data_IF_609849990879
#
_entry.id   IF_609849990879
#
_cell.length_a   1.000
_cell.length_b   1.000
_cell.length_c   1.000
_cell.angle_alpha   90.00
_cell.angle_beta   90.00
_cell.angle_gamma   90.00
#
_symmetry.space_group_name_H-M   'P 1'
#
loop_
_entity.id
_entity.type
_entity.pdbx_description
1 polymer ?
#
# COMPACT_ATOMS: atom_id res chain seq x y z
N UNK A 1 -4.81 -15.03 -21.20
CA UNK A 1 -3.97 -14.05 -21.44
C UNK A 1 -2.89 -13.25 -20.66
N UNK A 2 -2.20 -12.53 -20.62
CA UNK A 2 -1.34 -11.89 -18.71
C UNK A 2 -2.08 -10.59 -19.23
N UNK A 3 -2.89 -10.08 -17.91
CA UNK A 3 -3.38 -9.08 -17.60
C UNK A 3 -2.83 -8.39 -16.59
N UNK A 4 -2.20 -6.79 -16.77
CA UNK A 4 -1.53 -5.98 -15.41
C UNK A 4 -2.76 -5.30 -14.97
N UNK A 5 -3.02 -5.53 -13.80
CA UNK A 5 -4.15 -4.85 -12.93
C UNK A 5 -3.95 -3.32 -11.94
N UNK A 6 -3.40 -2.38 -11.93
CA UNK A 6 -3.31 -1.52 -11.18
C UNK A 6 -4.20 -1.32 -10.05
N UNK A 7 -4.03 -1.51 -9.04
CA UNK A 7 -5.37 -0.97 -7.25
C UNK A 7 -4.90 0.34 -7.27
N UNK A 8 -5.47 1.58 -7.33
CA UNK A 8 -5.23 2.43 -6.87
C UNK A 8 -5.45 2.59 -5.78
N UNK A 9 -4.68 3.69 -4.37
CA UNK A 9 -4.72 3.74 -3.32
C UNK A 9 -6.46 3.59 -2.50
N UNK A 10 -6.93 4.57 -3.38
CA UNK A 10 -8.62 4.40 -3.14
C UNK A 10 -9.05 3.18 -3.16
N UNK A 11 -9.08 2.14 -4.06
CA UNK A 11 -9.70 0.91 -4.27
C UNK A 11 -8.97 0.12 -2.70
N UNK A 12 -8.05 0.49 -1.94
CA UNK A 12 -7.69 -0.45 -0.79
C UNK A 12 -8.03 0.41 0.75
N UNK A 13 -8.09 1.77 0.20
CA UNK A 13 -8.73 2.48 1.55
C UNK A 13 -9.13 3.99 0.67
N UNK A 14 -10.45 4.15 1.14
CA UNK A 14 -11.38 5.22 0.81
C UNK A 14 -11.44 7.00 1.36
N UNK A 15 -11.29 7.50 0.59
CA UNK A 15 -11.26 9.08 1.16
C UNK A 15 -12.34 9.48 2.27
N UNK A 16 -11.61 9.62 3.58
CA UNK A 16 -12.50 9.92 4.96
C UNK A 16 -12.45 8.74 5.49
N UNK A 17 -12.14 7.40 5.13
CA UNK A 17 -12.17 6.46 5.79
C UNK A 17 -11.49 6.52 6.95
N UNK A 18 -11.91 5.96 8.03
CA UNK A 18 -10.81 5.52 9.25
C UNK A 18 -9.68 4.37 8.75
N UNK A 19 -8.39 4.72 8.72
CA UNK A 19 -7.24 3.69 8.58
C UNK A 19 -7.26 2.63 9.34
N UNK A 20 -8.16 1.73 9.39
CA UNK A 20 -8.67 0.62 10.56
C UNK A 20 -8.50 -0.53 9.36
N UNK A 21 -7.39 -1.67 9.76
CA UNK A 21 -7.51 -3.15 9.06
C UNK A 21 -8.62 -3.60 8.62
N UNK A 22 -9.63 -3.76 9.29
CA UNK A 22 -10.88 -3.85 9.13
C UNK A 22 -11.74 -3.26 7.61
N UNK A 23 -11.53 -1.84 7.80
CA UNK A 23 -11.95 -1.06 6.66
C UNK A 23 -11.24 -1.35 5.56
N UNK A 24 -9.93 -1.48 5.66
CA UNK A 24 -8.60 -1.86 4.44
C UNK A 24 -9.19 -3.58 4.02
N UNK A 25 -9.42 -3.98 5.19
CA UNK A 25 -9.71 -5.51 4.61
C UNK A 25 -11.25 -5.56 3.69
N UNK A 26 -12.23 -5.12 3.80
CA UNK A 26 -13.12 -4.85 3.43
C UNK A 26 -13.24 -4.14 1.91
N UNK A 27 -12.64 -3.10 1.50
CA UNK A 27 -11.84 -2.55 0.22
C UNK A 27 -11.31 -3.76 -0.26
N UNK A 28 -10.21 -4.36 0.18
CA UNK A 28 -9.44 -5.53 -0.45
C UNK A 28 -10.58 -6.33 -1.05
N UNK A 29 -11.60 -6.78 -0.35
CA UNK A 29 -12.58 -8.02 -0.66
C UNK A 29 -12.96 -7.64 -1.59
N UNK A 30 -13.69 -6.03 -1.86
CA UNK A 30 -14.66 -6.10 -2.82
C UNK A 30 -13.77 -5.49 -4.54
N UNK A 31 -12.56 -5.78 -4.16
CA UNK A 31 -11.21 -5.52 -5.14
C UNK A 31 -11.32 -6.78 -5.90
N UNK A 32 -10.56 -7.95 -4.77
CA UNK A 32 -10.74 -9.41 -5.02
C UNK A 32 -12.08 -10.08 -5.36
N UNK A 33 -13.15 -9.34 -5.37
CA UNK A 33 -14.22 -9.95 -5.81
C UNK A 33 -14.42 -9.41 -7.30
N UNK A 34 -13.87 -8.54 -8.33
CA UNK A 34 -13.50 -8.24 -9.44
C UNK A 34 -12.38 -8.77 -9.94
N UNK A 35 -11.83 -9.22 -8.97
CA UNK A 35 -10.38 -9.67 -9.97
C UNK A 35 -10.36 -10.61 -10.31
N UNK A 36 -10.97 -11.86 -9.20
CA UNK A 36 -11.64 -13.37 -9.23
C UNK A 36 -12.53 -13.03 -10.56
N UNK A 37 -13.34 -12.18 -11.33
CA UNK A 37 -14.34 -12.57 -12.61
C UNK A 37 -13.30 -13.02 -13.64
N UNK A 38 -12.21 -12.22 -13.70
CA UNK A 38 -11.18 -12.60 -14.77
C UNK A 38 -10.05 -12.82 -14.51
N UNK A 39 -9.92 -13.80 -13.32
CA UNK A 39 -8.92 -14.66 -13.06
C UNK A 39 -8.89 -16.01 -13.99
N UNK A 40 -9.89 -16.73 -14.11
CA UNK A 40 -10.04 -18.01 -14.92
C UNK A 40 -9.25 -17.42 -16.64
N UNK A 41 -8.57 -18.69 -17.21
CA UNK A 41 -8.04 -18.46 -18.56
C UNK A 41 -6.91 -17.05 -18.37
N UNK A 42 -6.85 -16.49 -17.60
CA UNK A 42 -5.52 -15.49 -17.44
C UNK A 42 -4.38 -15.33 -15.94
N UNK A 43 -3.33 -14.87 -16.93
CA UNK A 43 -2.29 -14.86 -15.69
C UNK A 43 -2.27 -13.10 -15.35
N UNK A 44 -2.39 -13.18 -14.10
CA UNK A 44 -2.76 -12.00 -13.30
C UNK A 44 -1.19 -11.28 -12.74
N UNK A 45 -1.08 -10.04 -13.21
CA UNK A 45 -0.30 -9.18 -12.25
C UNK A 45 -0.72 -8.07 -11.95
N UNK A 46 -1.24 -8.37 -10.00
CA UNK A 46 -1.54 -7.53 -9.52
C UNK A 46 -0.76 -6.30 -8.75
N UNK A 47 -0.88 -5.08 -9.12
CA UNK A 47 -0.11 -4.19 -8.77
C UNK A 47 -0.89 -3.11 -7.84
N UNK A 48 -0.43 -2.39 -6.56
CA UNK A 48 -1.25 -1.37 -5.68
C UNK A 48 -0.41 -0.36 -5.49
N UNK A 49 -0.91 0.86 -4.88
CA UNK A 49 -0.69 1.73 -4.27
C UNK A 49 -0.16 1.72 -2.80
N UNK A 50 0.27 2.49 -1.91
CA UNK A 50 0.73 1.97 -0.83
C UNK A 50 0.26 3.34 0.08
N UNK A 51 0.07 4.63 -1.06
CA UNK A 51 -0.12 6.08 -0.30
C UNK A 51 -0.43 6.17 1.18
N UNK A 52 -2.02 6.14 1.67
CA UNK A 52 -2.63 5.63 2.98
C UNK A 52 -2.08 4.76 3.92
N UNK A 53 -1.19 3.80 3.65
CA UNK A 53 -0.38 3.00 4.57
C UNK A 53 1.11 3.58 4.87
N UNK A 54 1.53 3.63 3.70
CA UNK A 54 2.99 4.09 4.39
C UNK A 54 2.94 5.45 4.75
N UNK A 55 2.15 6.16 5.10
CA UNK A 55 1.58 7.22 5.88
C UNK A 55 1.28 7.39 7.53
N UNK A 56 0.51 5.92 6.74
CA UNK A 56 -0.10 5.78 8.82
C UNK A 56 1.25 5.09 9.47
N UNK A 57 1.77 4.43 8.42
CA UNK A 57 3.37 3.68 9.17
C UNK A 57 4.29 4.56 9.64
N UNK A 58 4.47 5.75 8.46
CA UNK A 58 5.27 7.06 8.93
C UNK A 58 4.99 7.60 10.28
N UNK A 59 3.74 7.96 10.06
CA UNK A 59 2.91 8.39 11.78
C UNK A 59 3.16 7.36 12.88
N UNK A 60 3.14 6.33 12.93
CA UNK A 60 3.47 5.94 13.97
C UNK A 60 4.86 5.27 14.68
N UNK A 61 5.86 5.54 13.42
CA UNK A 61 7.02 5.42 13.80
C UNK A 61 7.56 6.89 13.99
N UNK A 62 6.73 7.91 13.66
CA UNK A 62 7.05 9.35 14.69
C UNK A 62 6.63 9.24 15.65
N UNK A 63 5.20 8.47 15.99
CA UNK A 63 5.26 8.80 17.69
C UNK A 63 5.96 8.22 18.52
N UNK A 64 6.54 6.96 17.94
CA UNK A 64 7.44 6.47 19.00
C UNK A 64 8.85 7.13 19.26
N UNK A 65 9.68 7.34 20.13
CA UNK A 65 10.22 8.53 20.63
C UNK A 65 11.82 7.35 20.67
N UNK A 66 11.77 6.67 21.16
CA UNK A 66 12.85 5.88 22.10
C UNK A 66 14.06 5.44 20.80
N UNK A 67 13.68 5.27 19.50
CA UNK A 67 14.67 5.24 18.44
C UNK A 67 14.18 5.65 17.35
N UNK A 68 15.19 5.99 15.98
CA UNK A 68 15.11 6.57 15.35
C UNK A 68 13.97 5.79 14.41
N UNK A 69 13.08 6.14 13.26
CA UNK A 69 11.96 5.66 12.52
C UNK A 69 12.95 5.20 11.29
N UNK A 70 11.98 4.51 11.07
CA UNK A 70 12.37 3.30 9.69
C UNK A 70 12.60 4.28 8.26
N UNK A 71 13.32 4.24 7.66
CA UNK A 71 13.43 5.33 6.51
C UNK A 71 12.39 4.60 5.25
N UNK A 72 11.64 5.81 4.67
CA UNK A 72 10.42 5.66 4.32
C UNK A 72 10.46 4.38 2.72
N UNK A 73 11.54 3.91 2.53
CA UNK A 73 12.21 2.48 1.42
C UNK A 73 11.74 1.46 2.45
N UNK A 74 12.29 1.33 3.85
CA UNK A 74 11.48 0.26 4.63
C UNK A 74 10.18 0.10 5.06
N UNK A 75 9.39 1.27 4.92
CA UNK A 75 8.43 1.49 5.44
C UNK A 75 7.60 0.79 3.58
N UNK A 76 7.84 1.36 3.10
CA UNK A 76 7.64 1.13 1.60
C UNK A 76 7.82 -0.61 1.70
N UNK A 77 8.35 -1.09 1.99
CA UNK A 77 8.57 -3.03 1.45
C UNK A 77 7.91 -3.71 2.98
N UNK A 78 7.50 -2.93 4.00
CA UNK A 78 6.29 -3.30 4.89
C UNK A 78 5.16 -2.91 4.78
N UNK A 79 4.90 -1.95 3.81
CA UNK A 79 3.22 -2.17 2.66
C UNK A 79 2.77 -2.99 1.80
N UNK A 80 4.06 -3.84 0.77
CA UNK A 80 4.26 -4.60 -0.03
C UNK A 80 3.75 -5.85 0.98
N UNK A 81 4.14 -6.29 1.92
CA UNK A 81 3.87 -7.46 2.71
C UNK A 81 2.59 -7.24 3.46
N UNK A 82 2.06 -5.56 3.95
CA UNK A 82 1.03 -5.69 4.25
C UNK A 82 -0.48 -5.92 3.78
N UNK A 83 -0.15 -5.11 2.75
CA UNK A 83 -1.26 -5.26 1.31
C UNK A 83 -1.18 -6.35 0.70
N UNK A 84 -0.33 -6.89 0.17
CA UNK A 84 -0.32 -8.12 -0.36
C UNK A 84 -1.22 -9.34 0.24
N UNK A 85 -0.43 -9.59 2.14
CA UNK A 85 -1.44 -10.19 2.73
C UNK A 85 -2.20 -10.25 2.51
N UNK A 86 -3.41 -8.72 2.19
CA UNK A 86 -4.93 -8.96 2.31
C UNK A 86 -5.36 -9.17 1.28
N UNK A 87 -4.48 -8.73 -0.14
CA UNK A 87 -5.04 -9.72 -1.84
C UNK A 87 -4.77 -11.24 -1.28
N UNK A 88 -4.20 -11.60 -1.50
CA UNK A 88 -3.88 -12.47 -1.19
C UNK A 88 -5.21 -13.61 -0.47
N UNK A 89 -5.12 -13.44 0.94
CA UNK A 89 -6.04 -13.75 1.83
C UNK A 89 -7.84 -13.74 1.00
N UNK A 90 -8.10 -12.36 0.53
CA UNK A 90 -9.32 -12.02 -0.29
C UNK A 90 -9.60 -13.29 -1.38
N UNK A 91 -8.76 -13.50 -2.21
CA UNK A 91 -8.41 -14.25 -3.86
C UNK A 91 -8.53 -15.27 -2.92
N UNK A 92 -7.95 -16.11 -2.07
CA UNK A 92 -7.64 -17.37 -1.74
C UNK A 92 -9.08 -17.70 -1.19
N UNK A 93 -10.11 -17.17 -0.87
CA UNK A 93 -11.72 -16.89 -0.05
C UNK A 93 -12.48 -17.35 -1.40
N UNK A 94 -11.81 -17.09 -2.61
CA UNK A 94 -12.58 -16.35 -3.84
C UNK A 94 -12.06 -17.38 -5.61
N UNK A 95 -10.89 -17.88 -4.85
CA UNK A 95 -9.91 -18.57 -6.49
C UNK A 95 -9.95 -20.33 -5.89
N UNK A 96 -10.23 -21.24 -7.02
CA UNK A 96 -9.71 -22.63 -6.56
C UNK A 96 -8.07 -22.69 -5.82
N UNK A 97 -8.01 -23.76 -4.85
CA UNK A 97 -6.91 -24.15 -4.45
C UNK A 97 -5.78 -24.27 -4.98
N UNK A 98 -6.18 -24.62 -6.47
CA UNK A 98 -5.15 -24.38 -7.45
C UNK A 98 -4.46 -23.75 -7.88
N UNK A 99 -5.37 -22.26 -7.58
CA UNK A 99 -4.69 -21.26 -8.44
C UNK A 99 -3.29 -20.58 -7.54
N UNK A 100 -2.28 -20.73 -7.77
CA UNK A 100 -0.84 -20.14 -7.10
C UNK A 100 -1.21 -18.62 -7.13
N UNK A 101 -1.15 -18.07 -6.41
CA UNK A 101 -0.39 -16.59 -6.14
C UNK A 101 0.24 -16.70 -5.05
N UNK A 102 1.62 -15.16 -5.44
CA UNK A 102 2.97 -14.53 -4.42
C UNK A 102 2.83 -13.42 -4.43
N UNK A 103 2.73 -12.78 -3.07
CA UNK A 103 3.27 -11.74 -2.70
C UNK A 103 4.97 -11.41 -3.31
N UNK A 104 5.33 -10.56 -4.20
CA UNK A 104 7.00 -10.43 -4.65
C UNK A 104 7.19 -8.93 -4.21
N UNK A 105 8.43 -9.06 -3.03
CA UNK A 105 8.67 -7.96 -2.46
C UNK A 105 9.86 -7.01 -3.57
N UNK A 106 9.22 -6.03 -4.15
CA UNK A 106 9.99 -5.49 -5.46
C UNK A 106 10.66 -4.24 -5.69
N UNK A 107 11.51 -4.03 -5.96
CA UNK A 107 12.68 -2.87 -5.58
C UNK A 107 12.65 -1.88 -7.44
N UNK A 108 12.16 -1.18 -7.38
CA UNK A 108 12.54 -0.03 -8.43
C UNK A 108 13.44 0.78 -8.59
N UNK A 109 14.24 0.64 -9.23
CA UNK A 109 15.48 1.57 -9.92
C UNK A 109 14.57 3.18 -9.93
N UNK A 110 15.21 4.78 -9.75
CA UNK A 110 15.24 5.49 -10.09
C UNK A 110 16.21 6.07 -10.28
N UNK A 111 15.96 7.19 -11.03
CA UNK A 111 17.01 8.29 -11.27
C UNK A 111 17.99 8.87 -10.13
N UNK A 112 18.55 8.68 -9.56
CA UNK A 112 19.11 9.63 -8.26
C UNK A 112 19.16 11.19 -8.03
N UNK A 113 18.92 11.73 -9.28
CA UNK A 113 19.34 13.04 -9.48
C UNK A 113 17.65 13.27 -10.48
N UNK A 114 16.69 12.70 -10.11
CA UNK A 114 15.32 12.84 -10.32
C UNK A 114 14.83 14.38 -9.43
N UNK A 115 14.59 15.36 -9.92
CA UNK A 115 14.26 16.69 -8.97
C UNK A 115 12.64 16.66 -8.35
N UNK A 116 12.15 15.43 -8.25
CA UNK A 116 11.40 14.98 -7.36
C UNK A 116 11.95 15.12 -5.95
N UNK A 117 13.30 14.40 -5.98
CA UNK A 117 13.93 14.61 -4.40
C UNK A 117 14.34 15.76 -4.03
N UNK A 118 14.43 16.81 -4.68
CA UNK A 118 14.29 18.40 -4.11
C UNK A 118 13.18 19.11 -4.38
N UNK A 119 11.98 18.89 -4.75
CA UNK A 119 10.69 19.20 -4.66
C UNK A 119 9.63 18.14 -4.72
N UNK A 120 9.34 17.15 -2.99
CA UNK A 120 8.56 16.28 -2.92
C UNK A 120 6.84 16.61 -3.63
N UNK A 121 6.14 16.14 -4.07
CA UNK A 121 4.79 16.46 -4.37
C UNK A 121 3.93 15.82 -4.21
N UNK A 122 4.21 14.17 -3.65
CA UNK A 122 3.34 13.47 -3.81
C UNK A 122 2.53 12.93 -1.88
N UNK A 123 1.65 13.31 -1.94
CA UNK A 123 0.94 12.87 -0.49
C UNK A 123 0.94 11.82 -0.18
N UNK A 124 1.80 11.40 1.17
CA UNK A 124 1.37 10.37 1.74
C UNK A 124 0.87 10.68 3.56
N UNK A 125 -0.08 9.85 3.82
CA UNK A 125 -0.74 9.96 5.13
C UNK A 125 -2.13 10.70 5.18
N UNK A 126 -2.18 10.76 6.38
CA UNK A 126 -3.90 11.10 6.39
C UNK A 126 -3.64 12.96 5.98
N UNK A 127 -5.30 13.19 5.73
CA UNK A 127 -5.86 14.92 4.99
C UNK A 127 -5.18 15.35 6.20
N UNK A 128 -4.38 16.78 6.34
CA UNK A 128 -4.28 18.29 7.08
C UNK A 128 -5.12 19.04 6.77
N UNK A 129 -5.58 19.85 7.60
CA UNK A 129 -6.28 21.06 8.01
C UNK A 129 -4.84 22.23 7.69
N UNK A 130 -4.92 23.23 7.03
CA UNK A 130 -3.57 24.68 6.91
C UNK A 130 -2.78 24.22 7.77
N UNK A 131 -3.91 24.79 8.74
CA UNK A 131 -3.11 25.42 10.17
C UNK A 131 -2.04 24.11 11.11
N UNK A 132 -2.66 23.05 11.04
CA UNK A 132 -1.93 21.83 11.55
C UNK A 132 -0.49 21.41 10.20
N UNK A 133 -0.84 21.46 9.06
CA UNK A 133 0.25 21.05 8.00
C UNK A 133 1.30 22.04 8.09
N UNK A 134 0.70 24.02 8.60
CA UNK A 134 1.90 24.32 8.29
C UNK A 134 2.39 24.00 10.03
N UNK A 135 2.20 23.44 10.57
CA UNK A 135 2.23 23.36 12.47
C UNK A 135 3.61 22.37 12.44
N UNK A 136 3.16 21.04 11.48
CA UNK A 136 4.50 20.03 11.57
C UNK A 136 5.40 20.38 10.39
N UNK A 137 5.18 21.00 9.44
CA UNK A 137 6.04 21.51 8.47
C UNK A 137 7.06 22.37 9.01
N UNK A 138 6.87 23.68 10.29
CA UNK A 138 7.70 24.00 10.73
C UNK A 138 8.48 22.93 12.11
N UNK A 139 7.80 22.32 12.40
CA UNK A 139 8.87 21.10 12.95
C UNK A 139 9.60 20.19 12.87
N UNK A 140 9.24 20.15 10.93
CA UNK A 140 9.93 19.11 10.01
C UNK A 140 11.09 19.93 9.68
N UNK A 141 10.85 20.94 9.60
CA UNK A 141 12.04 21.49 9.11
C UNK A 141 13.32 21.90 9.75
N UNK A 142 13.37 21.53 11.09
CA UNK A 142 14.37 21.53 11.88
C UNK A 142 15.39 20.20 11.98
N UNK A 143 14.68 19.05 11.85
CA UNK A 143 15.29 17.70 11.41
C UNK A 143 16.16 17.83 10.33
N UNK A 144 17.63 16.97 10.28
CA UNK A 144 18.45 17.17 9.31
C UNK A 144 18.00 16.74 7.63
N UNK A 145 17.99 17.13 7.23
CA UNK A 145 17.59 16.80 5.48
C UNK A 145 18.32 15.86 4.59
N UNK A 146 18.86 14.34 5.47
CA UNK A 146 19.25 13.21 5.24
C UNK A 146 18.23 12.24 5.41
N UNK A 147 17.35 12.63 6.24
CA UNK A 147 16.53 11.78 6.49
C UNK A 147 14.74 12.24 6.29
N UNK A 148 14.65 13.31 6.23
CA UNK A 148 13.12 13.63 5.68
C UNK A 148 12.92 13.90 4.62
N UNK A 149 12.64 12.95 3.96
CA UNK A 149 12.39 13.02 2.71
C UNK A 149 10.54 13.02 2.82
N UNK A 150 10.13 13.96 3.00
CA UNK A 150 8.40 14.98 2.84
C UNK A 150 7.98 13.87 3.69
N UNK A 151 7.01 14.12 4.90
CA UNK A 151 5.33 14.30 4.80
C UNK A 151 5.36 15.61 4.23
N UNK A 152 4.44 15.27 2.67
CA UNK A 152 3.63 16.21 2.00
C UNK A 152 2.41 15.92 2.66
N UNK A 153 1.56 17.00 4.05
CA UNK A 153 0.81 16.79 4.19
C UNK A 153 -0.38 17.35 2.97
N UNK A 154 -1.20 16.47 3.04
CA UNK A 154 -2.34 16.35 1.92
C UNK A 154 -3.17 18.08 2.66
N UNK A 155 -3.02 18.91 2.04
CA UNK A 155 -3.94 19.96 2.41
C UNK A 155 -5.53 19.72 2.07
N UNK A 156 -6.54 19.94 2.67
CA UNK A 156 -7.84 20.43 2.20
C UNK A 156 -7.77 21.69 1.79
N UNK A 157 -8.13 21.81 0.53
CA UNK A 157 -8.42 23.08 -0.48
C UNK A 157 -10.04 22.96 -0.69
N UNK A 158 -10.69 23.88 -0.22
CA UNK A 158 -11.59 23.91 -0.67
C UNK A 158 -12.30 23.73 -1.90
N UNK A 159 -13.33 23.00 -2.71
CA UNK A 159 -13.75 23.24 -4.33
C UNK A 159 -12.94 22.90 -5.46
N UNK A 160 -11.80 22.54 -5.25
CA UNK A 160 -10.89 21.68 -6.22
C UNK A 160 -11.10 20.05 -6.45
N UNK A 161 -11.53 19.87 -7.13
CA UNK A 161 -11.08 18.66 -8.01
C UNK A 161 -9.81 18.41 -8.36
N UNK A 162 -9.04 17.31 -7.42
CA UNK A 162 -7.73 17.05 -7.82
C UNK A 162 -7.79 16.01 -8.63
N UNK A 163 -7.57 16.17 -10.01
CA UNK A 163 -7.58 15.19 -10.97
C UNK A 163 -5.97 14.66 -10.35
N UNK A 164 -6.04 13.32 -10.21
CA UNK A 164 -4.90 13.16 -9.67
C UNK A 164 -3.34 13.13 -10.87
N UNK A 165 -2.69 14.06 -10.79
CA UNK A 165 -1.74 14.52 -11.65
C UNK A 165 -0.52 12.99 -11.41
N UNK A 166 -0.35 12.41 -12.60
CA UNK A 166 0.36 10.64 -12.53
C UNK A 166 1.94 10.80 -11.78
N UNK A 167 1.98 11.15 -10.42
CA UNK A 167 3.52 11.02 -10.22
C UNK A 167 3.33 9.55 -9.66
N UNK A 168 4.85 8.98 -10.89
CA UNK A 168 5.22 7.59 -11.10
C UNK A 168 5.21 6.83 -9.50
N UNK A 169 4.03 5.78 -9.62
CA UNK A 169 4.13 4.60 -8.35
C UNK A 169 4.99 4.23 -8.75
N UNK A 170 6.17 3.73 -7.73
CA UNK A 170 6.42 2.05 -7.41
C UNK A 170 5.45 1.13 -7.37
N UNK A 171 4.68 0.82 -8.33
CA UNK A 171 4.10 -0.18 -8.42
C UNK A 171 4.94 -1.56 -8.10
N UNK A 172 4.28 -2.55 -6.81
CA UNK A 172 4.77 -3.42 -6.38
C UNK A 172 3.66 -4.36 -7.32
N UNK A 173 3.87 -5.30 -7.63
CA UNK A 173 3.39 -7.02 -8.11
C UNK A 173 3.26 -7.98 -7.49
N UNK A 174 1.97 -8.59 -7.58
CA UNK A 174 1.62 -10.10 -7.23
C UNK A 174 1.51 -10.39 -8.82
N UNK A 175 1.77 -12.05 -8.25
CA UNK A 175 1.67 -12.72 -10.10
C UNK A 175 1.01 -14.08 -9.81
N UNK A 176 -0.48 -13.89 -10.36
CA UNK A 176 -1.18 -15.31 -10.31
C UNK A 176 -0.93 -16.03 -11.40
N UNK A 177 -0.68 -17.18 -11.45
CA UNK A 177 0.36 -17.99 -12.56
C UNK A 177 -1.06 -19.12 -12.92
N UNK A 178 -2.23 -19.37 -13.64
CA UNK A 178 -2.69 -20.12 -14.18
C UNK A 178 -1.97 -21.15 -15.15
N UNK A 179 -1.02 -21.87 -14.56
CA UNK A 179 -0.66 -23.13 -15.59
C UNK A 179 -0.15 -24.37 -14.66
N UNK A 180 -0.25 -25.61 -14.92
CA UNK A 180 -0.38 -26.65 -14.20
C UNK A 180 1.23 -27.09 -14.03
N UNK A 181 1.73 -25.98 -12.69
CA UNK A 181 2.79 -26.84 -12.40
C UNK A 181 2.72 -27.47 -11.00
N UNK A 182 2.92 -28.31 -10.83
CA UNK A 182 2.98 -29.30 -9.27
C UNK A 182 4.00 -28.18 -8.50
N UNK A 183 3.46 -27.88 -7.19
CA UNK A 183 4.92 -27.85 -6.79
C UNK A 183 4.12 -27.96 -4.98
N UNK A 184 4.65 -28.90 -4.52
CA UNK A 184 4.59 -29.41 -2.93
C UNK A 184 5.09 -28.55 -2.22
N UNK A 185 4.27 -28.45 -0.80
CA UNK A 185 4.30 -27.64 0.43
C UNK A 185 3.11 -27.18 0.93
N UNK A 186 2.65 -27.89 1.45
CA UNK A 186 1.08 -27.23 2.07
C UNK A 186 1.87 -26.39 3.47
N UNK A 187 1.54 -24.90 3.24
CA UNK A 187 1.42 -24.03 4.27
C UNK A 187 -0.21 -24.30 5.10
N UNK A 188 -0.18 -24.74 6.14
CA UNK A 188 -1.49 -24.70 6.61
C UNK A 188 -1.61 -23.73 7.75
N UNK A 189 -2.57 -22.49 7.76
CA UNK A 189 -2.60 -21.63 8.50
C UNK A 189 -3.45 -21.95 9.94
N UNK A 190 -2.91 -21.70 11.04
CA UNK A 190 -3.89 -22.24 12.30
C UNK A 190 -5.09 -21.74 12.28
N UNK A 191 -6.18 -22.27 12.37
CA UNK A 191 -7.08 -22.25 13.00
C UNK A 191 -7.36 -21.25 14.33
N UNK A 192 -7.02 -20.20 14.44
CA UNK A 192 -8.08 -19.66 15.95
C UNK A 192 -9.01 -20.04 16.71
N UNK A 193 -8.21 -21.12 17.35
CA UNK A 193 -9.38 -21.69 18.58
C UNK A 193 -9.94 -20.52 18.88
N UNK A 194 -11.28 -20.38 19.66
CA UNK A 194 -11.82 -19.14 20.47
C UNK A 194 -11.71 -19.73 21.61
N UNK A 195 -11.32 -18.79 22.62
CA UNK A 195 -11.01 -19.18 23.96
C UNK A 195 -12.05 -18.73 24.31
N UNK A 196 -12.64 -20.03 25.07
CA UNK A 196 -13.78 -19.75 25.92
C UNK A 196 -13.50 -20.11 27.69
N UNK A 197 -13.34 -19.12 27.82
CA UNK A 197 -13.72 -18.54 29.66
C UNK A 197 -13.82 -18.06 29.97
#
# INVERSE_FOLDING_TARGET
MRIVIALGGNALLRRGEPMTSGNQRENVRIAAQQIAQIAPDNELVIAHGNGPQVGLLALQGAAYKEVEAYPLDVLGAQTEGMIGYLIEQELGNLLPYEVPFATILTQVEVDARDPAFSNPTKPIGPVYDKAEAERLAKKAAGASRRTATSFVASLRAPGRNTSSKSGRSSGCSITARSSSARAAGAYRPATTKRAST
#
